data_IF_819900008706
#
_entry.id   IF_819900008706
#
_cell.length_a   1.000
_cell.length_b   1.000
_cell.length_c   1.000
_cell.angle_alpha   90.00
_cell.angle_beta   90.00
_cell.angle_gamma   90.00
#
_symmetry.space_group_name_H-M   'P 1'
#
loop_
_entity.id
_entity.type
_entity.pdbx_description
1 polymer ?
#
# COMPACT_ATOMS: atom_id res chain seq x y z
N UNK A 1 -5.35 18.09 -4.08
CA UNK A 1 -4.17 17.29 -5.05
C UNK A 1 -4.19 16.06 -3.66
N UNK A 2 -4.55 14.83 -4.06
CA UNK A 2 -5.36 14.50 -2.97
C UNK A 2 -4.53 13.10 -2.80
N UNK A 3 -3.78 13.53 -1.92
CA UNK A 3 -2.83 12.85 -1.02
C UNK A 3 -3.04 12.35 0.19
N UNK A 4 -4.48 11.64 0.57
CA UNK A 4 -4.87 10.85 1.20
C UNK A 4 -3.78 9.24 1.08
N UNK A 5 -2.59 9.17 1.39
CA UNK A 5 -1.51 8.89 2.47
C UNK A 5 -1.94 8.14 3.58
N UNK A 6 -2.72 7.04 4.04
CA UNK A 6 -2.83 6.53 5.37
C UNK A 6 -2.00 5.32 5.36
N UNK A 7 -1.58 5.64 7.29
CA UNK A 7 -0.75 4.54 7.97
C UNK A 7 -1.54 3.71 8.52
N UNK A 8 -1.66 2.27 8.10
CA UNK A 8 -3.06 1.60 9.18
C UNK A 8 -1.89 1.43 9.78
N UNK A 9 -2.43 1.65 11.26
CA UNK A 9 -2.08 1.43 12.87
C UNK A 9 -2.13 -0.26 13.44
N UNK A 10 -3.38 -0.48 12.92
CA UNK A 10 -3.31 -2.37 13.18
C UNK A 10 -2.80 -3.08 12.20
N UNK A 11 -1.40 -2.48 11.53
CA UNK A 11 -1.29 -3.68 10.92
C UNK A 11 0.54 -3.53 11.19
N UNK A 12 0.71 -4.55 12.14
CA UNK A 12 2.12 -4.47 12.26
C UNK A 12 3.23 -5.82 11.59
N UNK A 13 2.53 -6.51 11.55
CA UNK A 13 3.08 -7.62 10.73
C UNK A 13 2.59 -8.78 9.51
N UNK A 14 2.09 -8.15 9.25
CA UNK A 14 0.89 -8.49 7.61
C UNK A 14 1.55 -8.25 6.63
N UNK A 15 0.84 -9.09 6.15
CA UNK A 15 0.48 -8.45 3.95
C UNK A 15 -0.69 -7.91 3.98
N UNK A 16 -0.40 -6.48 3.28
CA UNK A 16 -1.84 -5.90 2.89
C UNK A 16 -1.76 -5.80 1.15
N UNK A 17 -3.08 -5.97 0.86
CA UNK A 17 -3.14 -6.46 -0.77
C UNK A 17 -3.95 -4.51 -0.89
N UNK A 18 -3.74 -4.13 -1.26
CA UNK A 18 -4.05 -2.76 -2.01
C UNK A 18 -4.33 -3.07 -3.43
N UNK A 19 -5.73 -2.50 -3.65
CA UNK A 19 -6.30 -2.12 -4.71
C UNK A 19 -5.99 -0.17 -5.50
N UNK A 20 -5.35 -0.67 -6.47
CA UNK A 20 -5.53 0.61 -7.04
C UNK A 20 -6.96 1.21 -7.80
N UNK A 21 -6.76 2.16 -7.54
CA UNK A 21 -8.48 2.93 -8.19
C UNK A 21 -7.99 3.12 -9.38
N UNK A 22 -6.77 3.66 -9.74
CA UNK A 22 -6.83 3.98 -11.46
C UNK A 22 -7.36 2.83 -12.30
N UNK A 23 -6.54 1.41 -12.23
CA UNK A 23 -6.52 0.36 -12.90
C UNK A 23 -6.94 -0.81 -12.62
N UNK A 24 -7.89 -0.55 -11.08
CA UNK A 24 -8.24 -1.81 -10.50
C UNK A 24 -7.56 -2.88 -10.05
N UNK A 25 -5.95 -2.59 -10.38
CA UNK A 25 -5.05 -3.94 -9.95
C UNK A 25 -4.91 -3.90 -8.15
N UNK A 26 -4.33 -5.27 -8.23
CA UNK A 26 -4.34 -5.42 -6.92
C UNK A 26 -2.82 -6.14 -6.77
N UNK A 27 -2.27 -5.38 -5.37
CA UNK A 27 -0.99 -5.29 -5.07
C UNK A 27 -0.58 -5.96 -3.84
N UNK A 28 0.18 -6.80 -3.65
CA UNK A 28 0.36 -7.77 -2.26
C UNK A 28 1.60 -6.80 -1.78
N UNK A 29 1.63 -6.37 -0.91
CA UNK A 29 2.97 -5.74 0.04
C UNK A 29 3.23 -6.00 1.13
N UNK A 30 4.20 -6.09 2.05
CA UNK A 30 4.81 -6.18 3.57
C UNK A 30 4.18 -4.75 4.21
N UNK A 31 3.60 -4.84 5.36
CA UNK A 31 3.40 -3.27 6.24
C UNK A 31 4.58 -2.64 6.69
N UNK A 32 5.79 -3.85 6.76
CA UNK A 32 7.10 -3.19 7.42
C UNK A 32 8.01 -2.76 6.05
N UNK A 33 7.36 -2.68 4.72
CA UNK A 33 8.41 -2.54 3.74
C UNK A 33 8.89 -1.47 3.87
N UNK A 34 10.36 -1.62 3.54
CA UNK A 34 11.32 -0.09 3.16
C UNK A 34 11.69 0.02 1.69
N UNK A 35 10.47 -0.47 0.97
CA UNK A 35 10.48 0.08 -0.54
C UNK A 35 9.25 0.56 -0.99
N UNK A 36 9.44 1.50 -1.67
CA UNK A 36 8.37 1.97 -2.48
C UNK A 36 7.38 1.01 -3.33
N UNK A 37 6.23 0.93 -3.10
CA UNK A 37 5.41 -0.16 -4.00
C UNK A 37 4.74 0.82 -5.27
N UNK A 38 5.04 0.37 -6.20
CA UNK A 38 4.38 0.96 -7.37
C UNK A 38 3.29 -0.16 -8.46
N UNK A 39 1.92 0.27 -9.08
CA UNK A 39 1.53 -0.15 -9.28
C UNK A 39 1.73 -1.26 -10.67
N UNK A 40 2.00 -1.94 -10.56
CA UNK A 40 2.96 -2.79 -12.01
C UNK A 40 2.35 -2.53 -13.52
N UNK A 41 0.83 -2.23 -13.40
CA UNK A 41 0.24 -1.92 -14.43
C UNK A 41 -0.28 -0.53 -14.71
N UNK A 42 -0.04 0.25 -14.07
CA UNK A 42 -0.27 1.96 -14.26
C UNK A 42 0.51 2.88 -14.00
N UNK A 43 1.91 2.49 -13.16
CA UNK A 43 2.90 2.87 -12.48
C UNK A 43 2.59 3.70 -11.12
N UNK A 44 1.66 4.04 -11.18
CA UNK A 44 0.66 4.74 -9.63
C UNK A 44 1.36 4.06 -8.44
N UNK A 45 2.07 5.36 -7.71
CA UNK A 45 2.39 4.73 -6.61
C UNK A 45 1.52 4.43 -5.34
N UNK A 46 1.42 3.12 -5.11
CA UNK A 46 0.44 2.76 -4.64
C UNK A 46 0.88 2.69 -2.83
N UNK A 47 2.14 2.82 -2.33
CA UNK A 47 3.13 2.67 -1.05
C UNK A 47 4.27 3.31 -1.13
N UNK A 48 4.27 4.11 0.21
CA UNK A 48 5.55 4.26 0.81
C UNK A 48 6.13 4.72 1.63
N UNK A 49 7.24 3.85 2.21
CA UNK A 49 8.11 3.86 3.35
C UNK A 49 8.33 4.89 4.01
N UNK A 50 7.50 4.92 5.56
CA UNK A 50 7.98 5.73 6.59
C UNK A 50 8.38 5.92 7.54
N UNK A 51 9.76 5.12 7.38
CA UNK A 51 10.56 4.89 8.94
C UNK A 51 10.07 3.78 9.68
N UNK A 52 9.72 2.76 9.34
CA UNK A 52 9.44 1.44 9.72
C UNK A 52 7.54 1.06 9.30
N UNK A 53 6.93 2.34 8.80
CA UNK A 53 5.79 1.41 8.37
C UNK A 53 5.15 2.17 6.79
N UNK A 54 4.20 1.76 6.07
CA UNK A 54 4.36 1.80 5.30
C UNK A 54 3.10 3.18 4.95
N UNK A 55 3.44 3.96 3.98
CA UNK A 55 1.98 4.83 3.81
C UNK A 55 1.24 4.24 2.26
N UNK A 56 0.45 3.82 2.69
CA UNK A 56 -0.75 3.41 1.69
C UNK A 56 -1.58 4.62 1.01
N UNK A 57 -1.30 4.62 -0.42
CA UNK A 57 -2.35 5.44 -1.48
C UNK A 57 -3.32 4.65 -2.14
N UNK A 58 -4.35 4.01 -1.26
CA UNK A 58 -5.27 3.04 -1.98
C UNK A 58 -6.30 2.45 -1.31
N UNK A 59 -7.39 1.76 -1.46
CA UNK A 59 -8.21 1.04 -0.67
C UNK A 59 -7.17 -0.57 -0.36
N UNK A 60 -7.19 -0.56 1.13
CA UNK A 60 -6.46 -1.96 1.71
C UNK A 60 -7.96 -3.06 1.28
N UNK A 61 -7.95 -3.96 0.99
CA UNK A 61 -8.93 -5.25 0.51
C UNK A 61 -8.82 -6.62 0.99
N UNK A 62 -7.93 -6.29 1.66
CA UNK A 62 -7.17 -7.84 2.22
C UNK A 62 -6.30 -7.46 2.82
N UNK A 63 -5.60 -8.29 4.55
CA UNK A 63 -4.38 -8.66 5.42
C UNK A 63 -4.58 -9.91 5.47
N UNK A 64 -3.55 -10.59 4.65
CA UNK A 64 -2.56 -11.92 5.55
C UNK A 64 -1.62 -11.93 6.18
N UNK A 65 -1.92 -13.37 6.96
CA UNK A 65 -0.68 -13.38 7.82
C UNK A 65 0.52 -13.81 7.30
#
# INVERSE_FOLDING_TARGET
MDKEFKVPKDLERKFIKIKCKDCGNEEITYIRGSTVVVCSVCGSTLAVPTGGKLLVKGEITGTFE
#
